data_IF_883848723005
#
_entry.id   IF_883848723005
#
_cell.length_a   1.000
_cell.length_b   1.000
_cell.length_c   1.000
_cell.angle_alpha   90.00
_cell.angle_beta   90.00
_cell.angle_gamma   90.00
#
_symmetry.space_group_name_H-M   'P 1'
#
loop_
_entity.id
_entity.type
_entity.pdbx_description
1 polymer ?
#
# COMPACT_ATOMS: atom_id res chain seq x y z
N UNK A 1 -29.64 12.26 6.39
CA UNK A 1 -28.46 12.03 6.55
C UNK A 1 -28.56 10.49 5.89
N UNK A 2 -27.99 9.92 4.90
CA UNK A 2 -28.19 8.41 4.73
C UNK A 2 -28.05 7.60 5.94
N UNK A 3 -28.78 6.30 6.00
CA UNK A 3 -28.91 5.17 7.60
C UNK A 3 -27.04 5.22 7.64
N UNK A 4 -26.98 4.75 9.10
CA UNK A 4 -25.60 4.04 9.45
C UNK A 4 -25.03 3.11 8.47
N UNK A 5 -25.99 2.25 8.48
CA UNK A 5 -26.23 1.07 7.96
C UNK A 5 -25.24 1.04 6.34
N UNK A 6 -26.00 2.57 5.45
CA UNK A 6 -25.76 2.34 4.28
C UNK A 6 -24.25 3.32 3.90
N UNK A 7 -24.07 3.78 4.97
CA UNK A 7 -22.13 4.11 4.92
C UNK A 7 -21.40 2.83 5.23
N UNK A 8 -21.64 1.79 6.04
CA UNK A 8 -21.16 0.97 5.96
C UNK A 8 -20.54 -0.08 4.35
N UNK A 9 -22.12 -0.14 3.46
CA UNK A 9 -21.97 -0.65 2.39
C UNK A 9 -20.87 0.17 1.58
N UNK A 10 -20.01 1.19 1.52
CA UNK A 10 -19.05 1.61 0.52
C UNK A 10 -17.65 1.57 1.34
N UNK A 11 -17.85 1.30 2.46
CA UNK A 11 -16.29 0.76 3.69
C UNK A 11 -15.47 -0.16 2.72
N UNK A 12 -14.34 0.21 2.20
CA UNK A 12 -13.79 -0.59 1.16
C UNK A 12 -12.45 -1.13 2.26
N UNK A 13 -12.04 -2.78 1.73
CA UNK A 13 -10.63 -2.92 2.66
C UNK A 13 -9.73 -1.66 1.89
N UNK A 14 -9.87 -0.98 0.81
CA UNK A 14 -9.08 0.28 0.77
C UNK A 14 -8.41 1.68 1.68
N UNK A 15 -9.16 1.02 2.46
CA UNK A 15 -9.75 1.76 3.38
C UNK A 15 -8.02 2.04 4.40
N UNK A 16 -7.79 0.54 4.33
CA UNK A 16 -6.30 0.13 5.25
C UNK A 16 -5.04 0.07 4.69
N UNK A 17 -5.22 1.01 3.31
CA UNK A 17 -4.38 2.40 2.64
C UNK A 17 -3.77 3.37 4.17
N UNK A 18 -4.67 3.71 4.65
CA UNK A 18 -4.70 4.68 5.33
C UNK A 18 -3.21 4.84 6.65
N UNK A 19 -3.52 2.80 7.16
CA UNK A 19 -3.23 2.35 8.41
C UNK A 19 -1.42 2.08 7.82
N UNK A 20 -1.39 1.90 6.41
CA UNK A 20 0.06 1.52 5.68
C UNK A 20 0.34 2.48 5.55
N UNK A 21 -0.01 3.85 4.89
CA UNK A 21 0.81 4.98 4.79
C UNK A 21 1.30 5.73 6.11
N UNK A 22 0.41 5.72 6.92
CA UNK A 22 0.70 6.29 8.51
C UNK A 22 1.82 5.17 8.94
N UNK A 23 1.75 3.90 9.58
CA UNK A 23 2.73 3.46 9.76
C UNK A 23 3.57 3.16 9.01
N UNK A 24 4.09 3.26 7.96
CA UNK A 24 4.84 3.57 6.62
C UNK A 24 5.91 4.72 7.12
N UNK A 25 5.00 5.78 7.32
CA UNK A 25 5.92 7.59 7.87
C UNK A 25 6.37 7.35 8.90
N UNK A 26 5.71 6.38 10.26
CA UNK A 26 6.57 6.30 10.92
C UNK A 26 7.75 5.43 11.28
N UNK A 27 7.62 4.67 10.52
CA UNK A 27 8.90 3.72 10.03
C UNK A 27 10.33 4.93 9.02
N UNK A 28 9.53 5.59 8.39
CA UNK A 28 10.47 6.41 7.83
C UNK A 28 11.09 7.41 8.90
N UNK A 29 10.29 7.83 9.82
CA UNK A 29 11.15 9.06 11.08
C UNK A 29 11.84 8.07 11.42
N UNK A 30 11.85 6.95 12.05
CA UNK A 30 12.77 6.25 13.01
C UNK A 30 14.01 6.18 12.16
N UNK A 31 14.03 5.79 10.72
CA UNK A 31 15.20 5.49 9.99
C UNK A 31 16.23 6.88 10.21
N UNK A 32 15.17 7.89 10.59
CA UNK A 32 16.01 9.80 10.35
C UNK A 32 16.10 9.73 12.09
N UNK A 33 16.40 8.91 13.24
CA UNK A 33 16.66 9.44 14.45
C UNK A 33 18.32 9.67 14.38
N UNK A 34 18.83 9.42 13.35
CA UNK A 34 20.45 9.65 13.42
C UNK A 34 20.64 11.02 13.09
N UNK A 35 19.70 10.99 12.10
CA UNK A 35 19.95 12.90 11.85
C UNK A 35 18.79 13.94 13.10
N UNK A 36 18.09 13.39 13.28
CA UNK A 36 17.37 14.17 13.71
C UNK A 36 17.13 14.23 15.71
N UNK A 37 17.88 12.75 16.19
CA UNK A 37 17.32 12.60 17.21
C UNK A 37 16.13 11.97 17.96
N UNK A 38 16.10 12.29 19.02
CA UNK A 38 14.92 12.34 20.06
C UNK A 38 13.29 12.64 19.54
N UNK A 39 13.58 13.81 18.93
CA UNK A 39 12.51 14.52 18.16
C UNK A 39 11.35 13.40 16.81
N UNK A 40 12.60 12.91 15.90
CA UNK A 40 12.18 12.00 14.98
C UNK A 40 11.33 10.61 16.04
N UNK A 41 12.29 10.01 16.84
CA UNK A 41 11.17 9.28 17.80
C UNK A 41 10.22 9.23 18.31
N UNK A 42 10.16 10.69 19.03
CA UNK A 42 8.53 11.79 19.43
C UNK A 42 7.84 11.39 18.29
N UNK A 43 8.22 11.91 16.95
CA UNK A 43 7.01 12.20 15.56
C UNK A 43 6.52 10.37 15.39
N UNK A 44 7.44 9.39 15.46
CA UNK A 44 7.31 8.26 14.39
C UNK A 44 6.42 7.83 15.82
N UNK A 45 6.71 7.69 16.82
CA UNK A 45 5.40 7.14 18.52
C UNK A 45 4.08 7.64 18.21
N UNK A 46 4.08 8.95 18.08
CA UNK A 46 2.85 9.48 17.49
C UNK A 46 1.94 9.11 16.48
N UNK A 47 3.18 9.02 15.11
CA UNK A 47 2.65 8.70 13.92
C UNK A 47 2.20 6.65 14.03
N UNK A 48 2.61 5.65 14.99
CA UNK A 48 2.46 4.60 15.20
C UNK A 48 1.28 4.60 16.12
N UNK A 49 0.64 5.20 16.75
CA UNK A 49 -0.16 5.38 17.79
C UNK A 49 -1.44 5.70 16.77
N UNK A 50 -1.32 6.58 16.42
CA UNK A 50 -2.39 7.13 15.48
C UNK A 50 -2.63 6.03 14.37
N UNK A 51 -1.63 5.17 13.66
CA UNK A 51 -1.96 3.86 12.91
C UNK A 51 -2.43 2.90 13.26
N UNK A 52 -1.91 3.00 14.57
CA UNK A 52 -2.92 1.68 15.64
C UNK A 52 -4.63 2.31 15.79
N UNK A 53 -4.68 3.26 16.41
CA UNK A 53 -5.75 3.56 16.18
C UNK A 53 -6.70 3.60 15.07
N UNK A 54 -6.20 3.63 14.17
CA UNK A 54 -7.01 3.63 12.75
C UNK A 54 -7.14 2.28 12.17
N UNK A 55 -5.99 1.20 12.63
CA UNK A 55 -5.94 -0.34 12.34
C UNK A 55 -7.30 -0.37 13.06
N UNK A 56 -7.58 -0.33 14.75
CA UNK A 56 -8.38 -1.00 15.49
C UNK A 56 -9.75 -0.44 14.88
N UNK A 57 -9.99 1.01 14.48
CA UNK A 57 -11.12 1.57 14.10
C UNK A 57 -12.06 1.03 12.71
N UNK A 58 -10.87 0.48 11.50
CA UNK A 58 -10.97 0.05 10.68
C UNK A 58 -11.20 -1.10 10.68
N UNK A 59 -10.84 -2.10 11.87
CA UNK A 59 -10.76 -3.41 11.74
C UNK A 59 -12.15 -3.81 12.52
N UNK A 60 -12.29 -2.97 13.17
CA UNK A 60 -13.64 -2.71 14.20
C UNK A 60 -15.15 -2.74 13.14
N UNK A 61 -14.87 -1.66 12.22
CA UNK A 61 -15.72 -1.09 10.81
C UNK A 61 -15.93 -2.46 10.32
N UNK A 62 -14.58 -2.98 9.40
CA UNK A 62 -14.82 -3.71 8.55
C UNK A 62 -15.31 -5.63 9.20
N UNK A 63 -15.60 -5.64 10.86
CA UNK A 63 -15.65 -6.68 10.87
C UNK A 63 -17.18 -6.25 11.49
N UNK A 64 -17.86 -5.26 11.60
CA UNK A 64 -19.38 -4.62 11.43
C UNK A 64 -20.10 -4.73 10.43
N UNK A 65 -19.48 -4.06 9.16
CA UNK A 65 -19.87 -4.12 7.91
C UNK A 65 -19.86 -5.75 7.48
N UNK A 66 -18.96 -7.00 7.90
CA UNK A 66 -19.40 -8.06 7.41
C UNK A 66 -20.27 -9.06 7.93
N UNK A 67 -20.78 -8.26 9.28
CA UNK A 67 -21.93 -8.29 10.11
C UNK A 67 -23.57 -8.50 9.35
N UNK A 68 -23.44 -7.03 8.98
CA UNK A 68 -24.57 -6.36 8.59
C UNK A 68 -24.88 -5.84 6.91
N UNK A 69 -23.59 -6.04 6.18
CA UNK A 69 -23.40 -6.25 4.49
C UNK A 69 -22.45 -7.34 4.07
N UNK A 70 -22.89 -8.40 4.34
CA UNK A 70 -21.98 -10.06 3.95
C UNK A 70 -22.08 -9.93 2.29
N UNK A 71 -23.40 -9.44 1.60
CA UNK A 71 -22.67 -9.59 0.40
C UNK A 71 -22.06 -8.44 -0.45
N UNK A 72 -22.29 -7.01 0.22
CA UNK A 72 -21.04 -6.07 -0.27
C UNK A 72 -19.72 -6.77 0.06
N UNK A 73 -19.52 -7.60 0.96
CA UNK A 73 -17.83 -7.75 1.20
C UNK A 73 -17.95 -8.87 0.47
N UNK A 74 -18.68 -9.98 -0.19
CA UNK A 74 -18.92 -10.75 -0.90
C UNK A 74 -18.78 -10.45 -2.65
N UNK A 75 -19.07 -9.43 -2.95
CA UNK A 75 -19.20 -8.91 -4.02
C UNK A 75 -17.81 -7.84 -4.39
N UNK A 76 -16.97 -7.42 -2.91
CA UNK A 76 -16.07 -6.89 -3.32
C UNK A 76 -14.81 -7.83 -3.55
N UNK A 77 -15.08 -8.78 -2.57
CA UNK A 77 -13.89 -10.09 -3.17
C UNK A 77 -13.98 -10.97 -4.14
N UNK A 78 -15.16 -10.90 -4.63
CA UNK A 78 -15.69 -11.29 -6.15
C UNK A 78 -14.89 -10.48 -7.06
N UNK A 79 -14.81 -8.99 -6.57
CA UNK A 79 -14.28 -8.56 -7.98
C UNK A 79 -12.78 -8.37 -8.30
N UNK A 80 -12.82 -8.75 -9.44
CA UNK A 80 -11.46 -8.66 -10.29
C UNK A 80 -10.47 -7.93 -9.76
N UNK A 81 -10.58 -6.27 -9.62
CA UNK A 81 -9.34 -5.54 -9.24
C UNK A 81 -9.92 -5.23 -7.84
N UNK A 82 -10.41 -5.47 -7.10
CA UNK A 82 -10.94 -4.69 -5.38
C UNK A 82 -10.32 -5.83 -4.37
N UNK A 83 -10.75 -7.17 -4.69
CA UNK A 83 -10.02 -8.42 -3.79
C UNK A 83 -8.40 -8.33 -3.57
N UNK A 84 -7.55 -7.50 -3.83
CA UNK A 84 -6.58 -7.94 -4.09
C UNK A 84 -6.08 -6.65 -2.54
N UNK A 85 -7.17 -5.63 -2.33
CA UNK A 85 -7.10 -4.70 -1.11
C UNK A 85 -7.00 -5.54 0.07
N UNK A 86 -7.53 -6.71 0.05
CA UNK A 86 -7.72 -7.72 1.21
C UNK A 86 -6.29 -7.63 1.71
N UNK A 87 -5.14 -7.65 1.30
CA UNK A 87 -4.04 -8.17 1.50
C UNK A 87 -2.85 -6.45 2.41
N UNK A 88 -4.10 -5.56 1.78
CA UNK A 88 -3.74 -4.33 2.71
C UNK A 88 -3.56 -4.52 4.56
N UNK A 89 -4.81 -5.65 4.90
CA UNK A 89 -4.89 -6.17 6.05
C UNK A 89 -4.05 -6.48 7.34
N UNK A 90 -3.50 -7.77 6.07
CA UNK A 90 -2.07 -8.28 7.48
C UNK A 90 -0.77 -6.84 6.56
N UNK A 91 -0.69 -6.43 5.63
CA UNK A 91 0.59 -5.61 5.65
C UNK A 91 0.59 -4.71 6.39
N UNK A 92 -0.75 -4.05 7.04
CA UNK A 92 -1.02 -3.08 8.51
C UNK A 92 -0.51 -3.73 9.02
N UNK A 93 -0.87 -4.92 9.78
CA UNK A 93 -0.28 -6.03 10.86
C UNK A 93 1.04 -6.00 11.15
N UNK A 94 1.70 -6.29 9.71
CA UNK A 94 3.12 -6.44 9.94
C UNK A 94 3.91 -5.12 10.13
N UNK A 95 3.02 -4.01 9.37
CA UNK A 95 3.66 -2.21 9.96
C UNK A 95 3.68 -1.91 11.21
N UNK A 96 2.78 -2.14 12.07
CA UNK A 96 2.51 -2.28 13.60
C UNK A 96 3.80 -2.73 14.43
N UNK A 97 3.70 -3.95 13.72
CA UNK A 97 4.35 -4.96 14.70
C UNK A 97 5.90 -4.46 14.05
N UNK A 98 6.07 -4.22 13.18
CA UNK A 98 7.50 -3.55 12.75
C UNK A 98 8.14 -2.09 13.64
N UNK A 99 6.50 -1.72 13.94
CA UNK A 99 6.93 -0.17 14.01
C UNK A 99 7.14 -0.33 15.82
N UNK A 100 6.26 -1.07 16.29
CA UNK A 100 6.22 -2.04 17.57
C UNK A 100 7.69 -2.38 17.88
N UNK A 101 8.06 -3.24 17.21
CA UNK A 101 9.54 -3.69 17.26
C UNK A 101 10.79 -2.76 17.39
N UNK A 102 10.41 -1.48 16.90
CA UNK A 102 11.86 -0.36 16.50
C UNK A 102 11.62 0.22 17.55
N UNK A 103 10.08 0.80 18.19
CA UNK A 103 10.06 1.56 19.37
C UNK A 103 9.98 1.04 20.65
N UNK A 104 9.51 0.04 20.98
CA UNK A 104 9.88 -1.12 22.08
C UNK A 104 10.78 -1.59 22.53
N UNK A 105 11.31 -2.23 21.17
CA UNK A 105 12.35 -3.74 21.36
C UNK A 105 11.41 -5.06 20.93
N UNK A 106 11.78 -6.05 21.28
CA UNK A 106 11.23 -7.17 21.21
C UNK A 106 10.22 -7.82 21.95
N UNK A 107 8.81 -8.24 22.04
CA UNK A 107 8.26 -9.12 22.97
C UNK A 107 7.81 -10.37 22.70
N UNK A 108 6.68 -11.12 23.44
CA UNK A 108 5.91 -11.78 23.36
C UNK A 108 4.78 -11.52 22.62
N UNK A 109 4.41 -10.59 23.00
CA UNK A 109 3.50 -9.86 22.03
C UNK A 109 3.09 -9.48 20.37
N UNK A 110 4.38 -8.54 20.39
CA UNK A 110 5.17 -8.17 18.94
C UNK A 110 5.16 -9.28 18.34
N UNK A 111 5.99 -10.37 19.08
CA UNK A 111 5.99 -11.60 18.02
C UNK A 111 4.97 -12.13 17.70
N UNK A 112 3.56 -12.48 18.56
CA UNK A 112 2.25 -13.00 18.28
C UNK A 112 2.16 -12.11 17.08
N UNK A 113 2.20 -10.59 17.28
CA UNK A 113 0.87 -9.71 16.32
C UNK A 113 2.24 -10.08 15.09
N UNK A 114 3.47 -10.47 14.87
CA UNK A 114 4.20 -10.45 13.75
C UNK A 114 3.57 -11.80 12.98
N UNK A 115 3.69 -12.85 14.12
CA UNK A 115 3.42 -14.02 13.37
C UNK A 115 1.78 -13.65 12.50
N UNK A 116 1.03 -13.44 13.43
CA UNK A 116 -0.45 -13.29 13.10
C UNK A 116 -0.61 -12.77 11.44
N UNK A 117 0.67 -11.54 11.44
CA UNK A 117 0.34 -10.91 10.42
C UNK A 117 1.15 -11.46 9.05
N UNK A 118 2.22 -12.20 9.14
CA UNK A 118 2.78 -12.77 8.59
C UNK A 118 2.28 -14.30 7.91
N UNK A 119 1.51 -15.03 9.17
CA UNK A 119 0.45 -15.96 8.36
C UNK A 119 -0.75 -15.70 7.40
N UNK A 120 -1.04 -14.53 7.96
CA UNK A 120 -2.39 -13.74 6.99
C UNK A 120 -2.01 -13.49 5.96
N UNK A 121 -0.82 -12.66 5.74
CA UNK A 121 -0.10 -12.31 4.45
C UNK A 121 -0.08 -13.28 3.42
N UNK A 122 0.58 -14.79 4.16
CA UNK A 122 0.96 -16.06 3.14
C UNK A 122 -0.47 -16.13 2.78
N UNK A 123 -1.66 -16.18 3.71
CA UNK A 123 -2.66 -16.80 3.18
C UNK A 123 -3.34 -15.94 2.21
N UNK A 124 -3.16 -14.97 2.49
CA UNK A 124 -3.55 -13.45 1.11
C UNK A 124 -2.72 -13.86 -0.05
N UNK A 125 -1.93 -14.26 -0.02
CA UNK A 125 -0.93 -14.39 -0.76
C UNK A 125 -1.63 -15.71 -1.83
N UNK A 126 -1.55 -16.53 -1.02
CA UNK A 126 -2.07 -18.07 -1.75
C UNK A 126 -3.40 -17.86 -2.17
N UNK A 127 -4.40 -17.43 -1.46
CA UNK A 127 -5.79 -17.07 -1.88
C UNK A 127 -6.27 -16.17 -3.64
N UNK A 128 -5.12 -15.23 -3.57
CA UNK A 128 -5.37 -14.43 -4.73
C UNK A 128 -4.58 -15.19 -5.57
N UNK A 129 -3.26 -15.92 -5.81
CA UNK A 129 -2.90 -16.50 -6.55
C UNK A 129 -3.73 -17.71 -6.91
N UNK A 130 -4.29 -18.47 -6.18
CA UNK A 130 -5.04 -19.55 -6.48
C UNK A 130 -6.49 -19.02 -7.55
N UNK A 131 -6.39 -18.04 -7.45
CA UNK A 131 -7.45 -17.15 -8.42
C UNK A 131 -7.23 -17.26 -9.61
N UNK A 132 -5.41 -17.27 -9.86
CA UNK A 132 -4.80 -16.90 -11.22
C UNK A 132 -5.35 -18.42 -11.78
N UNK A 133 -5.31 -19.53 -11.38
CA UNK A 133 -5.44 -20.68 -11.40
C UNK A 133 -6.95 -21.00 -11.98
N UNK A 134 -7.83 -20.20 -12.25
CA UNK A 134 -9.25 -20.51 -11.96
C UNK A 134 -9.56 -20.26 -13.55
N UNK A 135 -10.03 -21.27 -14.58
CA UNK A 135 -10.33 -21.34 -15.45
C UNK A 135 -11.02 -20.45 -16.34
N UNK A 136 -11.94 -20.05 -15.22
CA UNK A 136 -13.31 -18.99 -15.53
C UNK A 136 -12.54 -17.72 -16.05
N UNK A 137 -12.37 -17.15 -17.07
CA UNK A 137 -11.50 -15.93 -17.20
C UNK A 137 -12.81 -14.66 -16.40
N UNK A 138 -13.79 -14.88 -15.68
CA UNK A 138 -14.35 -13.45 -15.09
C UNK A 138 -13.78 -13.25 -14.17
N UNK A 139 -13.50 -14.70 -13.13
CA UNK A 139 -12.78 -14.56 -12.10
C UNK A 139 -11.29 -14.32 -11.97
N UNK A 140 -10.93 -15.25 -13.00
CA UNK A 140 -9.22 -15.64 -12.71
C UNK A 140 -8.41 -14.15 -13.75
N UNK A 141 -7.34 -14.54 -14.26
CA UNK A 141 -6.15 -13.73 -14.78
C UNK A 141 -6.80 -12.94 -15.55
N UNK A 142 -7.35 -12.02 -15.66
CA UNK A 142 -7.67 -11.12 -16.84
C UNK A 142 -7.89 -9.62 -16.16
N UNK A 143 -7.65 -8.61 -17.60
CA UNK A 143 -7.35 -7.51 -17.66
C UNK A 143 -7.68 -6.60 -17.18
N UNK A 144 -8.84 -6.61 -16.09
CA UNK A 144 -9.46 -5.79 -15.04
C UNK A 144 -8.62 -6.23 -13.51
N UNK A 145 -8.56 -7.69 -13.62
CA UNK A 145 -7.58 -7.82 -12.59
C UNK A 145 -6.21 -7.45 -12.71
N UNK A 146 -6.01 -7.51 -13.99
CA UNK A 146 -4.43 -6.49 -13.89
C UNK A 146 -4.14 -5.14 -13.59
N UNK A 147 -4.21 -4.75 -12.36
CA UNK A 147 -4.02 -3.50 -11.95
C UNK A 147 -2.66 -3.45 -10.81
N UNK A 148 -2.53 -2.37 -10.26
CA UNK A 148 -1.15 -1.88 -9.78
C UNK A 148 -1.43 -2.58 -8.18
N UNK A 149 -2.55 -2.54 -7.81
CA UNK A 149 -3.24 -3.18 -6.76
C UNK A 149 -2.71 -4.60 -6.20
N UNK A 150 -2.19 -5.24 -6.97
CA UNK A 150 -1.87 -6.82 -7.29
C UNK A 150 -0.50 -6.76 -6.35
N UNK A 151 0.11 -5.64 -6.40
CA UNK A 151 1.14 -5.95 -5.49
C UNK A 151 1.15 -5.67 -4.25
N UNK A 152 -0.01 -5.54 -3.73
CA UNK A 152 -0.52 -5.44 -2.40
C UNK A 152 -0.06 -6.68 -1.56
N UNK A 153 -1.15 -7.78 -2.03
CA UNK A 153 -0.40 -9.37 -1.63
C UNK A 153 1.27 -9.80 -1.52
N UNK A 154 1.31 -9.31 -2.72
CA UNK A 154 2.82 -9.57 -2.77
C UNK A 154 3.84 -8.82 -2.08
N UNK A 155 3.97 -7.20 -2.10
CA UNK A 155 4.74 -6.60 -1.10
C UNK A 155 4.34 -7.47 0.25
N UNK A 156 3.84 -7.44 0.70
CA UNK A 156 3.85 -8.12 2.20
C UNK A 156 4.50 -8.96 2.26
N UNK A 157 4.97 -9.64 1.87
CA UNK A 157 5.88 -11.13 1.90
C UNK A 157 7.42 -10.15 2.07
N UNK A 158 7.68 -9.52 1.16
CA UNK A 158 8.84 -8.55 1.48
C UNK A 158 8.81 -7.41 2.87
N UNK A 159 8.02 -7.63 3.27
CA UNK A 159 7.96 -6.76 4.73
C UNK A 159 8.54 -8.20 5.85
N UNK A 160 8.37 -9.15 5.87
CA UNK A 160 8.43 -10.08 6.67
C UNK A 160 9.78 -10.25 7.35
N UNK A 161 11.00 -9.72 6.78
CA UNK A 161 11.88 -9.47 7.90
C UNK A 161 12.34 -8.40 8.70
N UNK A 162 11.86 -7.06 8.31
CA UNK A 162 11.89 -5.81 9.18
C UNK A 162 11.20 -5.70 10.68
N UNK A 163 11.00 -7.06 10.76
CA UNK A 163 10.35 -7.45 12.26
C UNK A 163 11.01 -8.80 12.84
N UNK A 164 10.56 -9.39 11.91
CA UNK A 164 10.73 -10.99 11.97
C UNK A 164 12.28 -11.35 12.26
N UNK A 165 13.33 -10.60 11.63
CA UNK A 165 14.83 -10.50 12.18
C UNK A 165 14.92 -10.46 13.16
N UNK A 166 14.60 -9.43 13.94
CA UNK A 166 14.91 -9.01 14.75
C UNK A 166 14.06 -9.85 16.19
N UNK A 167 13.15 -10.73 15.54
CA UNK A 167 12.44 -11.33 16.68
C UNK A 167 12.94 -12.96 16.60
N UNK A 168 13.34 -13.13 16.25
CA UNK A 168 14.51 -14.28 16.21
C UNK A 168 13.71 -15.50 15.20
N UNK A 169 13.25 -14.90 13.90
CA UNK A 169 12.17 -15.64 13.12
C UNK A 169 12.74 -15.58 12.12
N UNK A 170 14.14 -15.04 11.72
CA UNK A 170 14.70 -14.74 10.21
C UNK A 170 15.24 -16.08 9.09
N UNK A 171 14.56 -16.98 9.83
CA UNK A 171 14.52 -18.31 8.64
C UNK A 171 13.71 -18.11 7.64
N UNK A 172 12.19 -18.02 8.52
CA UNK A 172 10.69 -18.07 8.10
C UNK A 172 10.70 -16.59 7.23
N UNK A 173 10.97 -15.46 8.04
CA UNK A 173 11.32 -14.24 7.33
C UNK A 173 11.76 -13.91 5.82
N UNK A 174 13.07 -14.44 6.05
CA UNK A 174 13.78 -15.00 4.58
C UNK A 174 13.05 -15.82 3.80
N UNK A 175 12.35 -16.94 4.10
CA UNK A 175 12.01 -17.80 2.64
C UNK A 175 10.48 -16.82 2.47
N UNK A 176 9.68 -16.12 3.68
CA UNK A 176 8.72 -15.30 2.73
C UNK A 176 9.02 -14.19 2.18
N UNK A 177 9.99 -13.39 1.97
CA UNK A 177 10.57 -12.62 1.75
C UNK A 177 11.41 -13.02 0.53
N UNK A 178 11.50 -14.17 -0.22
CA UNK A 178 11.73 -14.57 -1.18
C UNK A 178 10.83 -14.87 -1.79
N UNK A 179 9.48 -15.25 -1.51
CA UNK A 179 8.31 -15.27 -2.36
C UNK A 179 7.97 -13.87 -2.67
N UNK A 180 8.02 -12.90 -1.66
CA UNK A 180 7.87 -11.57 -2.49
C UNK A 180 8.69 -11.01 -3.42
N UNK A 181 9.79 -11.30 -3.46
CA UNK A 181 10.77 -10.99 -4.26
C UNK A 181 10.48 -11.75 -5.95
N UNK A 182 10.62 -13.36 -6.10
CA UNK A 182 9.83 -13.70 -6.88
C UNK A 182 8.66 -13.48 -7.46
N UNK A 183 7.91 -13.00 -6.75
CA UNK A 183 6.39 -12.33 -7.27
C UNK A 183 6.11 -11.28 -7.71
N UNK A 184 7.41 -10.37 -7.56
CA UNK A 184 7.38 -8.84 -8.02
C UNK A 184 7.85 -8.69 -9.40
N UNK A 185 8.43 -9.57 -10.00
CA UNK A 185 8.93 -9.03 -11.84
C UNK A 185 8.21 -9.78 -12.28
N UNK A 186 7.21 -10.55 -11.74
CA UNK A 186 6.25 -11.52 -12.55
C UNK A 186 5.00 -10.50 -12.39
N UNK A 187 4.43 -9.78 -11.33
CA UNK A 187 3.36 -8.75 -10.94
C UNK A 187 3.82 -7.72 -12.08
N UNK A 188 4.88 -6.92 -12.10
CA UNK A 188 5.55 -5.94 -12.92
C UNK A 188 5.41 -6.13 -14.21
N UNK A 189 5.71 -7.79 -14.73
CA UNK A 189 5.73 -8.01 -16.14
C UNK A 189 4.04 -7.63 -17.11
N UNK A 190 3.70 -8.68 -16.24
CA UNK A 190 2.41 -8.73 -16.34
C UNK A 190 1.05 -6.89 -16.48
N UNK A 191 1.75 -6.10 -15.41
CA UNK A 191 0.97 -5.05 -15.32
C UNK A 191 1.80 -3.92 -16.67
N UNK A 192 3.00 -4.10 -16.70
CA UNK A 192 3.83 -3.35 -18.36
C UNK A 192 3.36 -3.98 -19.49
N UNK A 193 2.72 -5.61 -19.56
CA UNK A 193 2.62 -5.94 -20.98
C UNK A 193 1.26 -5.53 -21.07
N UNK A 194 0.48 -5.29 -20.09
CA UNK A 194 -1.53 -4.84 -19.64
C UNK A 194 -1.30 -3.05 -20.14
N UNK A 195 -0.36 -2.57 -19.76
CA UNK A 195 0.05 -1.20 -20.20
C UNK A 195 0.50 -1.02 -21.88
N UNK A 196 1.22 -1.63 -22.32
CA UNK A 196 1.75 -1.92 -23.75
C UNK A 196 0.25 -2.57 -24.71
N UNK A 197 -0.41 -3.29 -24.21
CA UNK A 197 -1.76 -3.99 -24.61
C UNK A 197 -3.13 -3.11 -24.52
N UNK A 198 -2.97 -2.64 -23.74
CA UNK A 198 -4.59 -1.73 -23.15
C UNK A 198 -4.72 -0.32 -22.69
N UNK A 199 -3.15 0.14 -22.47
CA UNK A 199 -3.43 1.70 -22.30
C UNK A 199 -3.38 1.68 -20.53
N UNK A 200 -3.47 2.60 -19.86
CA UNK A 200 -3.28 2.95 -18.47
C UNK A 200 -4.74 2.60 -17.76
N UNK A 201 -4.45 2.98 -16.61
CA UNK A 201 -5.62 2.30 -15.96
C UNK A 201 -7.17 3.30 -16.30
N UNK A 202 -8.18 3.30 -15.86
CA UNK A 202 -9.29 5.11 -15.60
C UNK A 202 -8.31 5.48 -14.83
N UNK A 203 -8.45 6.68 -14.50
CA UNK A 203 -8.29 7.96 -13.98
C UNK A 203 -8.69 7.76 -12.84
N UNK A 204 -9.87 7.31 -12.05
CA UNK A 204 -9.97 6.59 -10.57
C UNK A 204 -8.49 5.84 -9.70
N UNK A 205 -8.04 5.19 -10.71
CA UNK A 205 -6.85 3.86 -10.25
C UNK A 205 -5.48 5.09 -10.68
N UNK A 206 -5.26 5.84 -11.03
CA UNK A 206 -4.02 6.33 -11.71
C UNK A 206 -2.73 6.54 -10.16
N UNK A 207 -3.81 7.14 -8.65
CA UNK A 207 -3.12 7.25 -7.49
C UNK A 207 -2.04 5.52 -7.23
N UNK A 208 -3.39 4.60 -7.43
CA UNK A 208 -2.68 3.20 -7.50
C UNK A 208 -0.96 2.57 -8.26
N UNK A 209 -0.70 3.43 -9.05
CA UNK A 209 0.41 3.35 -10.28
C UNK A 209 1.80 3.30 -8.58
N UNK A 210 1.14 4.57 -8.21
CA UNK A 210 2.37 4.56 -7.18
C UNK A 210 2.95 3.30 -6.35
N UNK A 211 2.41 2.63 -6.06
CA UNK A 211 2.23 1.35 -5.35
C UNK A 211 3.07 0.29 -6.32
N UNK A 212 3.55 0.47 -7.19
CA UNK A 212 4.30 0.27 -7.68
C UNK A 212 6.26 0.76 -7.41
N UNK A 213 6.71 1.35 -6.83
CA UNK A 213 7.25 2.15 -6.17
C UNK A 213 7.59 0.99 -4.88
N UNK A 214 7.04 0.60 -4.20
CA UNK A 214 6.75 0.27 -2.76
C UNK A 214 7.51 -1.33 -3.00
N UNK A 215 7.59 -2.33 -3.77
CA UNK A 215 8.28 -3.37 -3.92
C UNK A 215 9.69 -3.49 -3.65
N UNK A 216 10.18 -2.38 -4.65
CA UNK A 216 12.01 -2.55 -4.71
C UNK A 216 12.93 -1.08 -3.76
N UNK A 217 11.65 -0.70 -3.28
CA UNK A 217 12.03 0.17 -1.72
C UNK A 217 12.05 -1.14 -0.42
N UNK A 218 11.53 -1.72 -0.53
CA UNK A 218 10.59 -2.74 1.12
C UNK A 218 11.90 -3.99 0.13
N UNK A 219 12.31 -4.62 -0.73
CA UNK A 219 13.05 -5.65 -1.09
C UNK A 219 14.79 -4.79 -0.95
N UNK A 220 14.91 -3.24 -0.96
CA UNK A 220 16.37 -3.02 -0.44
C UNK A 220 16.28 -3.07 0.84
N UNK A 221 15.17 -2.61 1.55
CA UNK A 221 15.38 -2.63 3.08
C UNK A 221 14.95 -4.20 4.01
N UNK A 222 14.34 -4.77 3.22
CA UNK A 222 14.53 -6.04 3.90
C UNK A 222 15.39 -6.66 3.81
N UNK A 223 16.15 -6.56 2.25
CA UNK A 223 17.77 -7.53 1.88
C UNK A 223 18.72 -7.15 3.36
N UNK A 224 18.79 -5.59 3.25
CA UNK A 224 19.78 -4.90 4.80
C UNK A 224 19.53 -5.86 5.47
N UNK A 225 17.90 -5.85 6.19
CA UNK A 225 17.71 -6.18 7.27
C UNK A 225 18.03 -7.56 7.31
N UNK A 226 18.28 -8.74 6.45
CA UNK A 226 18.50 -10.07 6.20
C UNK A 226 20.12 -10.23 6.38
N UNK A 227 21.27 -8.80 6.53
CA UNK A 227 22.11 -8.69 6.54
C UNK A 227 23.01 -9.60 4.71
N UNK A 228 22.41 -8.52 3.94
CA UNK A 228 22.58 -8.72 2.55
C UNK A 228 23.73 -7.28 2.39
N UNK A 229 24.69 -7.52 1.25
CA UNK A 229 25.32 -6.32 1.00
C UNK A 229 24.79 -5.01 0.46
N UNK A 230 24.83 -3.79 1.05
CA UNK A 230 24.38 -2.79 0.43
C UNK A 230 23.78 -2.72 -1.03
N UNK A 231 25.08 -3.25 -1.51
CA UNK A 231 24.95 -3.03 -3.47
C UNK A 231 23.40 -3.37 -3.45
N UNK A 232 23.25 -4.66 -3.52
CA UNK A 232 21.69 -4.70 -3.21
C UNK A 232 20.96 -3.86 -3.27
N UNK A 233 20.79 -3.02 -1.81
CA UNK A 233 20.24 -1.99 -1.24
C UNK A 233 19.87 -0.76 -2.09
N UNK A 234 21.44 -0.37 -2.83
CA UNK A 234 21.40 0.53 -4.14
C UNK A 234 21.20 0.04 -5.16
N UNK A 235 21.18 -1.01 -5.38
CA UNK A 235 20.09 -1.88 -6.92
C UNK A 235 18.73 -1.47 -6.56
N UNK A 236 17.90 -1.68 -5.63
CA UNK A 236 16.76 -1.80 -5.81
C UNK A 236 16.52 -0.19 -5.11
N UNK A 237 16.66 0.88 -4.77
CA UNK A 237 16.84 1.75 -4.47
C UNK A 237 16.68 2.79 -5.57
N UNK A 238 17.71 2.62 -6.40
CA UNK A 238 17.71 3.07 -8.09
C UNK A 238 16.66 2.54 -9.04
N UNK A 239 15.96 0.94 -8.77
CA UNK A 239 14.49 0.71 -8.97
C UNK A 239 13.85 1.42 -8.79
N UNK A 240 13.31 1.63 -7.57
CA UNK A 240 12.66 2.56 -7.06
C UNK A 240 12.27 3.66 -7.15
N UNK A 241 13.41 4.77 -7.56
CA UNK A 241 13.85 5.87 -7.74
C UNK A 241 13.04 5.90 -9.29
N UNK A 242 13.82 5.03 -10.08
CA UNK A 242 13.25 4.94 -11.72
C UNK A 242 11.75 4.68 -11.65
N UNK A 243 11.12 4.50 -11.11
CA UNK A 243 9.32 4.04 -10.69
C UNK A 243 8.93 5.63 -10.75
N UNK A 244 9.36 5.72 -8.91
CA UNK A 244 8.58 7.24 -8.57
C UNK A 244 9.03 8.15 -9.79
N UNK A 245 10.13 8.71 -10.54
CA UNK A 245 9.91 9.02 -11.47
C UNK A 245 9.25 9.25 -12.86
N UNK A 246 9.33 7.93 -13.26
CA UNK A 246 8.29 7.14 -14.04
C UNK A 246 6.47 7.61 -13.86
N UNK A 247 6.41 7.95 -12.24
CA UNK A 247 4.92 7.89 -12.26
C UNK A 247 4.88 9.06 -12.23
N UNK A 248 5.55 10.33 -11.76
CA UNK A 248 5.77 11.42 -11.27
C UNK A 248 4.63 12.45 -12.49
N UNK A 249 4.85 12.13 -13.78
CA UNK A 249 3.91 12.43 -14.86
C UNK A 249 2.47 12.36 -14.43
N UNK A 250 1.99 11.57 -13.94
CA UNK A 250 0.55 10.93 -14.17
C UNK A 250 0.25 11.82 -12.54
N UNK A 251 0.97 12.61 -12.24
CA UNK A 251 0.54 13.84 -10.45
C UNK A 251 -0.66 14.93 -11.29
N UNK A 252 -0.58 15.54 -12.37
CA UNK A 252 -1.28 16.53 -12.92
C UNK A 252 -2.14 15.86 -12.75
N UNK A 253 -2.94 14.49 -13.63
CA UNK A 253 -4.28 13.87 -13.75
C UNK A 253 -4.72 13.42 -12.50
N UNK A 254 -4.00 12.80 -11.76
CA UNK A 254 -4.63 12.63 -10.21
C UNK A 254 -4.72 13.61 -9.33
N UNK A 255 -4.08 15.06 -9.57
CA UNK A 255 -4.96 15.53 -8.69
C UNK A 255 -5.91 16.69 -9.85
N UNK A 256 -6.18 16.56 -10.67
CA UNK A 256 -7.52 16.86 -11.36
C UNK A 256 -8.65 15.81 -10.83
N UNK A 257 -8.61 14.88 -10.73
CA UNK A 257 -9.40 13.90 -9.67
C UNK A 257 -10.12 14.93 -8.82
N UNK A 258 -11.48 14.28 -8.28
CA UNK A 258 -12.17 14.81 -6.80
C UNK A 258 -11.55 13.63 -5.70
N UNK A 259 -10.73 14.05 -4.83
CA UNK A 259 -10.76 13.42 -3.77
C UNK A 259 -11.51 12.37 -3.12
N UNK A 260 -10.63 10.96 -3.32
CA UNK A 260 -11.47 9.85 -2.75
C UNK A 260 -10.08 8.81 -1.86
N UNK A 261 -10.67 7.96 -1.28
CA UNK A 261 -9.71 7.09 -0.42
C UNK A 261 -8.47 6.12 -1.18
N UNK A 262 -8.61 5.82 -2.51
CA UNK A 262 -7.78 5.47 -3.38
C UNK A 262 -6.58 6.45 -3.50
N UNK A 263 -6.34 7.81 -3.42
CA UNK A 263 -5.44 8.53 -2.72
C UNK A 263 -4.19 8.31 -1.81
N UNK A 264 -4.97 7.58 -1.24
CA UNK A 264 -3.96 6.60 -0.33
C UNK A 264 -2.84 5.66 -0.47
N UNK A 265 -3.25 5.18 -1.95
CA UNK A 265 -2.23 4.76 -2.81
C UNK A 265 -0.83 5.52 -2.69
N UNK A 266 -0.51 6.73 -2.38
CA UNK A 266 0.53 7.76 -2.98
C UNK A 266 1.04 7.83 -1.52
N UNK A 267 0.81 7.37 -0.58
CA UNK A 267 1.03 7.32 0.73
C UNK A 267 2.32 6.36 1.16
N UNK A 268 1.97 5.06 1.42
CA UNK A 268 2.83 4.57 1.93
C UNK A 268 4.51 4.24 0.79
N UNK A 269 3.73 4.11 -0.02
CA UNK A 269 5.18 3.88 -1.64
C UNK A 269 6.18 5.57 -1.54
N UNK A 270 5.74 6.55 -1.02
CA UNK A 270 6.93 7.70 -0.67
C UNK A 270 7.33 7.50 0.83
N UNK A 271 6.63 7.03 1.81
CA UNK A 271 7.36 6.55 2.75
C UNK A 271 8.14 5.54 2.97
N UNK A 272 7.93 4.55 2.07
CA UNK A 272 8.98 3.52 1.58
C UNK A 272 10.13 3.68 0.99
N UNK A 273 10.34 4.64 -0.04
CA UNK A 273 11.13 5.34 -0.84
C UNK A 273 11.70 6.30 0.18
N UNK A 274 11.50 7.10 1.24
CA UNK A 274 11.75 7.53 2.12
C UNK A 274 12.97 6.88 3.36
N UNK A 275 11.89 5.87 3.55
CA UNK A 275 12.74 5.62 4.40
C UNK A 275 13.88 4.16 3.82
N UNK A 276 14.00 3.77 2.91
CA UNK A 276 15.22 2.86 2.47
C UNK A 276 16.35 4.09 2.33
N UNK A 277 15.57 5.40 1.73
CA UNK A 277 16.91 6.43 1.13
C UNK A 277 17.33 6.97 2.71
N UNK A 278 16.87 7.29 3.54
CA UNK A 278 17.29 7.62 4.90
C UNK A 278 18.33 6.16 5.43
N UNK A 279 18.06 5.06 4.88
CA UNK A 279 18.92 3.57 5.32
C UNK A 279 20.23 4.16 4.77
N UNK A 280 20.29 4.17 3.35
CA UNK A 280 21.18 4.25 2.82
C UNK A 280 22.13 5.75 3.00
N UNK A 281 21.46 6.75 3.33
CA UNK A 281 22.02 7.76 4.01
C UNK A 281 22.89 7.61 4.98
N UNK A 282 22.70 6.84 5.75
CA UNK A 282 23.95 6.24 7.07
C UNK A 282 25.06 5.72 5.79
N UNK A 283 25.36 4.90 5.29
CA UNK A 283 26.01 4.24 4.53
C UNK A 283 26.71 5.35 3.16
N UNK A 284 26.78 6.39 3.08
CA UNK A 284 26.71 7.51 1.91
C UNK A 284 26.57 8.86 2.49
N UNK A 285 27.94 9.65 2.51
CA UNK A 285 27.08 10.94 2.89
C UNK A 285 26.78 11.63 1.93
N UNK A 286 26.37 11.60 0.56
CA UNK A 286 25.93 12.13 -0.29
C UNK A 286 24.65 11.86 -0.46
N UNK A 287 23.77 11.07 0.17
CA UNK A 287 22.27 11.12 0.11
C UNK A 287 21.47 11.78 1.03
N UNK A 288 21.78 12.16 2.28
CA UNK A 288 21.16 12.84 3.25
C UNK A 288 20.35 13.53 3.08
N UNK A 289 21.10 15.08 1.96
CA UNK A 289 20.13 15.99 1.58
C UNK A 289 18.30 15.18 1.25
N UNK A 290 18.65 14.27 0.09
CA UNK A 290 17.54 13.98 -0.77
C UNK A 290 16.56 12.45 0.51
N UNK A 291 17.26 12.18 1.09
CA UNK A 291 16.70 11.66 2.71
C UNK A 291 15.42 12.46 2.81
N UNK A 292 15.96 13.62 3.68
CA UNK A 292 15.43 14.75 3.98
C UNK A 292 14.56 15.02 3.31
N UNK A 293 14.83 15.76 2.23
CA UNK A 293 13.84 16.12 1.17
C UNK A 293 12.42 14.54 0.49
N UNK A 294 12.48 13.52 0.78
CA UNK A 294 12.14 12.88 0.73
C UNK A 294 10.99 12.41 1.81
N UNK A 295 11.81 12.35 3.30
CA UNK A 295 10.65 11.91 4.48
C UNK A 295 10.02 13.27 4.58
N UNK A 296 10.59 14.83 3.84
CA UNK A 296 9.67 15.83 4.22
C UNK A 296 8.06 15.54 3.32
N UNK A 297 8.58 15.47 2.06
CA UNK A 297 7.51 14.94 1.01
C UNK A 297 6.63 13.96 1.37
N UNK A 298 7.41 12.34 1.84
CA UNK A 298 6.16 11.82 2.46
C UNK A 298 5.43 12.25 3.90
N UNK A 299 6.04 12.93 4.65
CA UNK A 299 5.38 13.96 5.51
C UNK A 299 4.41 14.58 5.23
N UNK A 300 4.74 15.66 4.02
CA UNK A 300 3.58 16.70 3.41
C UNK A 300 2.29 15.83 2.86
N UNK A 301 2.59 14.69 2.44
CA UNK A 301 1.63 14.18 1.37
C UNK A 301 0.72 13.31 2.20
N UNK A 302 1.41 12.65 3.39
CA UNK A 302 0.47 11.95 4.35
C UNK A 302 -0.28 13.22 4.72
N UNK A 303 -0.39 14.07 5.79
CA UNK A 303 -0.99 15.33 6.38
C UNK A 303 -2.27 16.00 5.30
N UNK A 304 -2.07 16.16 4.00
CA UNK A 304 -2.43 16.51 3.02
C UNK A 304 -3.44 15.38 2.81
N UNK A 305 -3.16 14.55 2.56
CA UNK A 305 -4.56 13.05 2.56
C UNK A 305 -5.33 13.11 3.61
N UNK A 306 -4.31 13.37 5.32
CA UNK A 306 -5.50 13.12 6.00
C UNK A 306 -6.50 14.28 6.54
N UNK A 307 -6.05 15.80 5.69
CA UNK A 307 -6.85 16.48 6.03
C UNK A 307 -8.08 16.50 5.08
N UNK A 308 -7.05 16.06 3.62
CA UNK A 308 -8.40 15.73 2.97
C UNK A 308 -9.80 14.84 2.97
N UNK A 309 -9.00 13.34 3.75
CA UNK A 309 -9.94 12.87 4.65
C UNK A 309 -11.11 13.18 5.05
N UNK A 310 -10.55 14.10 6.29
CA UNK A 310 -11.33 14.70 7.26
C UNK A 310 -12.13 15.45 6.97
N UNK A 311 -11.94 16.38 6.20
CA UNK A 311 -13.00 17.54 5.43
C UNK A 311 -14.09 16.46 4.32
N UNK A 312 -13.63 15.33 3.75
CA UNK A 312 -14.69 14.42 2.95
C UNK A 312 -15.90 13.81 4.03
N UNK A 313 -14.79 13.30 5.24
CA UNK A 313 -15.82 12.76 6.45
C UNK A 313 -16.97 13.97 6.87
N UNK A 314 -16.02 15.16 7.07
CA UNK A 314 -17.07 16.29 7.69
C UNK A 314 -18.57 16.35 6.85
N UNK A 315 -17.90 16.24 5.41
CA UNK A 315 -18.70 16.38 4.46
C UNK A 315 -20.13 15.32 3.81
N UNK A 316 -19.55 14.18 4.37
CA UNK A 316 -20.22 12.50 3.74
C UNK A 316 -19.54 12.30 2.69
N UNK A 317 -19.05 12.71 2.37
CA UNK A 317 -18.40 12.38 0.48
C UNK A 317 -17.96 11.02 0.81
N UNK A 318 -16.89 11.18 1.75
CA UNK A 318 -15.63 9.45 1.56
C UNK A 318 -16.18 8.54 1.55
N UNK A 319 -17.53 8.28 2.29
CA UNK A 319 -17.97 6.85 1.81
C UNK A 319 -19.46 7.14 1.37
N UNK A 320 -19.45 8.16 0.26
CA UNK A 320 -20.56 8.46 -1.08
C UNK A 320 -20.38 7.02 -1.59
N UNK A 321 -21.35 6.83 -2.44
CA UNK A 321 -21.27 6.10 -3.96
C UNK A 321 -19.85 6.41 -4.83
N UNK A 322 -19.26 5.61 -5.22
CA UNK A 322 -18.50 5.71 -6.33
C UNK A 322 -19.47 5.94 -7.65
N UNK A 323 -19.45 7.23 -8.23
CA UNK A 323 -19.99 8.06 -9.26
C UNK A 323 -19.93 7.28 -10.22
N UNK A 324 -20.96 6.73 -11.03
CA UNK A 324 -20.64 5.64 -11.83
C UNK A 324 -19.82 6.10 -13.06
N UNK A 325 -19.44 5.89 -14.45
CA UNK A 325 -18.39 6.49 -15.40
C UNK A 325 -19.57 7.28 -16.36
N UNK A 326 -19.66 8.62 -16.49
CA UNK A 326 -20.47 9.10 -17.48
C UNK A 326 -20.22 8.19 -18.73
N UNK A 327 -20.75 7.09 -19.63
CA UNK A 327 -20.73 7.22 -20.16
C UNK A 327 -21.04 8.20 -21.29
N UNK A 328 -20.16 9.08 -21.86
CA UNK A 328 -20.45 10.10 -22.78
C UNK A 328 -20.90 8.94 -23.65
N UNK A 329 -22.49 9.04 -24.18
CA UNK A 329 -22.58 8.52 -25.66
C UNK A 329 -23.22 9.78 -26.52
N UNK A 330 -21.72 9.52 -27.49
CA UNK A 330 -21.69 10.37 -28.33
C UNK A 330 -22.36 9.37 -29.55
N UNK A 331 -24.07 10.22 -29.61
CA UNK A 331 -24.86 9.79 -30.55
C UNK A 331 -24.12 10.04 -31.90
N UNK A 332 -23.49 8.79 -32.56
CA UNK A 332 -23.73 8.85 -34.21
C UNK A 332 -24.35 9.86 -34.80
N UNK A 333 -24.51 10.99 -35.20
CA UNK A 333 -25.54 11.60 -35.96
C UNK A 333 -25.23 11.13 -37.03
N UNK A 334 -25.99 9.91 -37.42
CA UNK A 334 -25.93 9.35 -38.87
C UNK A 334 -26.77 10.62 -39.78
N UNK A 335 -26.14 11.06 -40.39
CA UNK A 335 -26.51 11.97 -41.50
C UNK A 335 -27.15 11.25 -42.16
N UNK A 336 -28.86 11.65 -42.28
CA UNK A 336 -29.64 11.67 -43.24
C UNK A 336 -29.94 12.81 -44.25
N UNK A 337 -28.82 12.33 -45.23
CA UNK A 337 -29.26 13.78 -46.37
C UNK A 337 -30.36 12.53 -47.08
N UNK A 338 -31.13 13.70 -47.80
CA UNK A 338 -32.20 13.59 -48.72
C UNK A 338 -32.23 13.13 -50.30
#
# INVERSE_FOLDING_TARGET
MPHPSDALKHLSFNGFAIVMSVAGLSLAWLQAMPMLGDAAAGVALVLAGVAALAFVALAVLSWVRWQVQAEAVAAELAHPARHAFLGAVPVSVLLLATAGVSLFGTSAALAVLWWAGSLMQLAVTLWVMGRWLRADREQGLNAAALTPVLFIPVVGNVLAPLAGVPLGAGGWAAAQFGIGVLLWPVVLALLLARIATQGLWPERLLPATFIAVTPPALIGSGALQLGASPVLAWMAWGVALLTLLWCAPLMRRILAQPFGIGFWALGFPLAAFAALTLRLAFLSDGLQALAMVALALASLVIVLLAMASWKGWRQGTLLAPEAAPVMSITASRSDRAP
#
